data_IF_354639200108
#
_entry.id   IF_354639200108
#
_cell.length_a   1.000
_cell.length_b   1.000
_cell.length_c   1.000
_cell.angle_alpha   90.00
_cell.angle_beta   90.00
_cell.angle_gamma   90.00
#
_symmetry.space_group_name_H-M   'P 1'
#
loop_
_entity.id
_entity.type
_entity.pdbx_description
1 polymer ?
#
# COMPACT_ATOMS: atom_id res chain seq x y z
N UNK A 1 -13.62 -58.77 54.85
CA UNK A 1 -12.76 -57.72 56.50
C UNK A 1 -11.48 -57.26 56.09
N UNK A 2 -11.64 -56.05 56.15
CA UNK A 2 -10.05 -55.31 56.87
C UNK A 2 -10.09 -54.15 55.00
N UNK A 3 -10.70 -52.97 55.15
CA UNK A 3 -9.96 -51.67 54.79
C UNK A 3 -8.33 -51.94 54.44
N UNK A 4 -8.19 -50.34 53.82
CA UNK A 4 -7.01 -49.68 53.90
C UNK A 4 -7.25 -48.93 52.26
N UNK A 5 -7.54 -47.64 52.45
CA UNK A 5 -7.42 -46.35 52.25
C UNK A 5 -6.62 -45.84 51.01
N UNK A 6 -5.95 -45.30 50.20
CA UNK A 6 -4.78 -44.29 50.11
C UNK A 6 -5.33 -42.90 49.13
N UNK A 7 -5.19 -41.97 49.84
CA UNK A 7 -5.57 -40.63 49.96
C UNK A 7 -5.12 -40.36 48.70
N UNK A 8 -5.70 -40.07 47.71
CA UNK A 8 -4.82 -38.92 46.51
C UNK A 8 -5.34 -37.51 46.75
N UNK A 9 -4.38 -36.97 46.94
CA UNK A 9 -4.58 -35.36 47.24
C UNK A 9 -4.74 -34.59 45.97
N UNK A 10 -5.29 -33.44 45.89
CA UNK A 10 -5.87 -32.47 45.24
C UNK A 10 -4.79 -31.99 44.22
N UNK A 11 -5.10 -32.10 42.54
CA UNK A 11 -4.57 -31.20 41.71
C UNK A 11 -5.83 -31.90 40.48
N UNK A 12 -6.81 -32.26 40.70
CA UNK A 12 -7.89 -32.67 39.67
C UNK A 12 -9.28 -31.77 39.77
N UNK A 13 -9.02 -30.46 39.64
CA UNK A 13 -9.82 -29.88 39.91
C UNK A 13 -9.16 -28.22 39.61
N UNK A 14 -10.08 -27.51 38.89
CA UNK A 14 -9.78 -26.37 38.04
C UNK A 14 -8.50 -27.40 36.97
N UNK A 15 -9.03 -27.29 35.52
CA UNK A 15 -10.21 -26.46 34.18
C UNK A 15 -10.75 -27.72 33.65
N UNK A 16 -12.41 -27.30 33.60
CA UNK A 16 -13.11 -27.24 32.57
C UNK A 16 -14.49 -27.72 32.84
N UNK A 17 -15.20 -26.59 32.77
CA UNK A 17 -16.30 -26.04 31.47
C UNK A 17 -17.67 -26.54 32.55
N UNK A 18 -18.83 -25.98 32.11
CA UNK A 18 -19.72 -25.76 30.98
C UNK A 18 -20.13 -24.54 29.90
N UNK A 19 -20.63 -24.08 28.62
CA UNK A 19 -21.18 -24.97 28.18
C UNK A 19 -21.94 -24.56 27.75
N UNK A 20 -22.43 -24.15 26.70
CA UNK A 20 -23.93 -23.27 25.93
C UNK A 20 -23.19 -24.65 24.15
N UNK A 21 -24.54 -24.94 23.79
CA UNK A 21 -24.09 -25.40 22.60
C UNK A 21 -25.40 -24.60 21.49
N UNK A 22 -24.82 -25.01 20.57
CA UNK A 22 -25.74 -25.19 19.47
C UNK A 22 -25.41 -26.07 18.12
N UNK A 23 -25.90 -26.83 18.18
CA UNK A 23 -25.70 -28.38 16.83
C UNK A 23 -26.48 -28.01 15.66
N UNK A 24 -26.13 -29.06 14.52
CA UNK A 24 -25.77 -29.10 13.74
C UNK A 24 -26.81 -28.70 12.59
N UNK A 25 -25.75 -28.41 10.90
CA UNK A 25 -26.67 -28.58 9.72
C UNK A 25 -25.70 -29.44 8.92
N UNK A 26 -25.73 -31.13 8.69
CA UNK A 26 -25.33 -31.52 7.51
C UNK A 26 -25.38 -31.16 6.14
N UNK A 27 -25.33 -30.29 5.50
CA UNK A 27 -25.37 -31.07 3.77
C UNK A 27 -24.18 -31.40 2.85
N UNK A 28 -24.34 -32.64 2.28
CA UNK A 28 -23.48 -33.29 1.57
C UNK A 28 -24.22 -33.40 -0.05
N UNK A 29 -22.92 -33.11 -1.31
CA UNK A 29 -23.69 -33.23 -2.44
C UNK A 29 -22.80 -32.90 -3.52
N UNK A 30 -22.88 -34.03 -3.89
CA UNK A 30 -22.44 -34.09 -5.21
C UNK A 30 -21.29 -33.66 -6.34
N UNK A 31 -20.98 -34.64 -7.32
CA UNK A 31 -20.10 -34.55 -8.55
C UNK A 31 -20.93 -33.76 -9.63
N UNK A 32 -19.88 -33.20 -10.52
CA UNK A 32 -20.11 -33.12 -12.16
C UNK A 32 -19.75 -31.61 -12.31
N UNK A 33 -18.80 -31.16 -13.58
CA UNK A 33 -18.52 -31.93 -14.63
C UNK A 33 -17.45 -31.55 -15.26
N UNK A 34 -16.75 -31.82 -16.26
CA UNK A 34 -15.56 -31.89 -17.20
C UNK A 34 -15.67 -30.20 -18.05
N UNK A 35 -14.78 -29.67 -18.50
CA UNK A 35 -14.75 -29.02 -19.54
C UNK A 35 -12.98 -29.10 -19.59
N UNK A 36 -12.47 -29.64 -20.72
CA UNK A 36 -11.47 -29.37 -21.65
C UNK A 36 -11.30 -28.20 -22.46
N UNK A 37 -10.60 -27.49 -22.50
CA UNK A 37 -9.63 -26.42 -23.44
C UNK A 37 -8.25 -26.70 -23.42
N UNK A 38 -8.00 -27.31 -24.47
CA UNK A 38 -6.83 -26.77 -25.38
C UNK A 38 -5.92 -25.84 -25.33
N UNK A 39 -4.62 -25.51 -24.98
CA UNK A 39 -3.56 -24.99 -24.95
C UNK A 39 -2.92 -24.93 -26.77
N UNK A 40 -3.52 -24.31 -27.46
CA UNK A 40 -2.78 -24.02 -29.13
C UNK A 40 -2.83 -22.43 -28.91
N UNK A 41 -1.07 -22.24 -28.56
CA UNK A 41 -0.52 -20.99 -28.53
C UNK A 41 -0.08 -20.76 -30.10
N UNK A 42 -0.79 -19.93 -30.94
CA UNK A 42 -0.17 -19.20 -32.12
C UNK A 42 -1.88 -18.30 -32.39
N UNK A 43 -1.42 -17.26 -32.50
CA UNK A 43 -1.76 -16.23 -33.54
C UNK A 43 -1.76 -14.86 -33.32
N UNK A 44 -0.75 -14.10 -33.79
CA UNK A 44 -0.60 -12.86 -34.72
C UNK A 44 -0.96 -11.76 -33.62
N UNK A 45 -0.15 -10.92 -33.37
CA UNK A 45 -0.12 -9.46 -33.31
C UNK A 45 -0.83 -8.44 -34.78
N UNK A 46 -1.55 -8.03 -34.72
CA UNK A 46 -1.54 -6.98 -35.85
C UNK A 46 -0.60 -5.34 -36.00
N UNK A 47 0.14 -5.49 -36.55
CA UNK A 47 1.13 -4.52 -36.98
C UNK A 47 0.75 -4.02 -38.31
N UNK A 48 -0.13 -2.41 -38.29
CA UNK A 48 -0.62 -1.47 -38.86
C UNK A 48 0.36 -2.07 -40.59
N UNK A 49 -0.75 -2.14 -41.98
CA UNK A 49 -0.74 -1.68 -42.79
C UNK A 49 -2.30 -1.42 -43.46
N UNK A 50 -2.48 -0.09 -43.59
CA UNK A 50 -3.80 0.61 -44.23
C UNK A 50 -3.33 1.89 -44.95
N UNK A 51 -2.63 1.43 -46.22
CA UNK A 51 -2.80 2.12 -47.78
C UNK A 51 -3.93 3.65 -47.39
N UNK A 52 -3.02 4.08 -47.75
CA UNK A 52 -4.06 5.99 -47.85
C UNK A 52 -4.17 6.30 -49.12
N UNK A 53 -5.30 6.45 -49.73
CA UNK A 53 -5.79 6.87 -51.00
C UNK A 53 -5.50 8.11 -51.16
N UNK A 54 -4.80 8.39 -52.23
CA UNK A 54 -4.17 9.61 -52.69
C UNK A 54 -5.97 10.93 -53.07
N UNK A 55 -6.13 11.91 -52.52
CA UNK A 55 -6.27 12.77 -53.04
C UNK A 55 -6.42 14.32 -52.07
N UNK A 56 -5.51 15.04 -53.63
CA UNK A 56 -5.25 16.89 -53.17
C UNK A 56 -6.61 17.22 -53.95
N UNK A 57 -6.98 18.19 -53.70
CA UNK A 57 -5.50 19.63 -53.94
C UNK A 57 -6.17 20.76 -53.18
N UNK A 58 -5.38 21.66 -53.05
CA UNK A 58 -5.55 23.20 -52.76
C UNK A 58 -4.53 23.85 -52.38
N UNK A 59 -3.49 24.08 -52.93
CA UNK A 59 -2.23 24.79 -52.59
C UNK A 59 -1.91 26.00 -54.09
N UNK A 60 -2.07 27.59 -53.68
CA UNK A 60 -2.50 28.41 -54.68
C UNK A 60 -0.78 28.47 -55.20
N UNK A 61 -1.03 28.84 -56.02
CA UNK A 61 0.16 29.24 -56.87
C UNK A 61 -0.11 30.56 -58.27
N UNK A 62 0.42 31.62 -58.24
CA UNK A 62 0.08 32.49 -58.56
C UNK A 62 0.41 32.30 -60.46
N UNK A 63 -0.49 32.83 -61.13
CA UNK A 63 -0.37 32.67 -63.09
C UNK A 63 -0.66 34.40 -63.00
N UNK A 64 0.85 34.85 -63.21
CA UNK A 64 0.87 36.34 -64.03
C UNK A 64 0.54 36.10 -65.95
N UNK A 65 -0.70 36.38 -65.77
CA UNK A 65 -0.80 36.40 -67.55
C UNK A 65 -0.96 38.01 -67.50
N UNK A 66 -0.05 38.19 -68.57
CA UNK A 66 -0.04 39.62 -68.97
C UNK A 66 -0.53 39.84 -70.91
N UNK A 67 -0.91 39.97 -71.13
CA UNK A 67 -1.75 40.52 -71.97
C UNK A 67 -0.64 40.36 -73.33
N UNK A 68 -1.05 39.32 -74.56
CA UNK A 68 -0.73 38.95 -75.83
C UNK A 68 -1.65 40.80 -76.89
N UNK A 69 -0.45 40.96 -77.15
CA UNK A 69 -0.97 42.35 -77.97
C UNK A 69 -0.62 42.05 -79.73
N UNK A 70 -2.06 41.47 -80.14
CA UNK A 70 -2.15 41.68 -81.83
C UNK A 70 -2.34 42.90 -82.25
N UNK A 71 -1.39 43.30 -83.31
CA UNK A 71 -0.66 44.48 -83.79
C UNK A 71 -1.94 44.06 -85.85
N UNK A 72 -3.04 44.30 -85.67
CA UNK A 72 -3.43 44.01 -86.81
C UNK A 72 -3.49 45.77 -88.06
N UNK A 73 -2.89 45.46 -88.77
CA UNK A 73 -3.15 46.78 -89.41
C UNK A 73 -3.55 46.10 -90.98
N UNK A 74 -4.80 47.65 -91.05
CA UNK A 74 -5.52 47.12 -92.00
C UNK A 74 -6.33 48.79 -92.40
N UNK A 75 -5.84 49.41 -94.01
CA UNK A 75 -5.95 51.00 -94.37
C UNK A 75 -7.08 51.50 -94.26
N UNK A 76 -7.13 52.56 -94.45
CA UNK A 76 -8.37 53.41 -94.24
C UNK A 76 -9.16 52.94 -96.08
N UNK A 77 -10.20 53.48 -95.71
CA UNK A 77 -11.29 53.39 -96.79
C UNK A 77 -12.39 54.86 -97.00
N UNK A 78 -12.17 55.92 -97.46
CA UNK A 78 -12.51 57.01 -98.16
C UNK A 78 -14.33 57.08 -98.07
N UNK A 79 -14.36 57.99 -97.34
CA UNK A 79 -15.72 58.79 -97.61
C UNK A 79 -16.64 58.47 -98.81
N UNK A 80 -17.65 57.90 -98.43
CA UNK A 80 -18.68 58.30 -99.45
C UNK A 80 -20.25 59.11 -98.55
N UNK A 81 -20.94 60.44 -99.09
CA UNK A 81 -22.00 61.06 -98.64
C UNK A 81 -22.90 60.40 -99.31
N UNK A 82 -23.95 60.06 -97.84
CA UNK A 82 -25.85 60.75 -98.75
C UNK A 82 -26.36 61.01 -97.91
N UNK A 83 -27.25 62.00 -98.33
CA UNK A 83 -28.05 62.69 -97.53
C UNK A 83 -28.91 61.78 -96.26
N UNK A 84 -29.18 62.37 -94.89
CA UNK A 84 -30.20 61.57 -94.27
C UNK A 84 -31.05 62.57 -93.65
N UNK A 85 -32.07 62.01 -93.27
CA UNK A 85 -33.10 63.24 -92.12
C UNK A 85 -32.65 63.52 -90.53
N UNK A 86 -31.97 63.95 -90.34
CA UNK A 86 -31.52 64.14 -89.02
C UNK A 86 -32.92 63.73 -88.08
N UNK A 87 -33.40 64.33 -87.49
CA UNK A 87 -34.81 64.50 -87.13
C UNK A 87 -35.48 62.69 -86.64
N UNK A 88 -35.38 62.10 -87.37
CA UNK A 88 -36.25 60.59 -87.13
C UNK A 88 -34.77 59.81 -86.79
N UNK A 89 -33.83 60.27 -87.37
CA UNK A 89 -32.88 58.70 -87.10
C UNK A 89 -32.08 59.36 -85.34
N UNK A 90 -32.24 60.75 -84.97
CA UNK A 90 -32.19 61.49 -83.56
C UNK A 90 -33.70 60.65 -82.79
N UNK A 91 -34.47 60.57 -83.14
CA UNK A 91 -35.33 60.01 -82.23
C UNK A 91 -35.20 58.60 -81.88
N UNK A 92 -35.07 58.27 -83.02
CA UNK A 92 -34.71 56.75 -83.03
C UNK A 92 -33.74 55.54 -82.51
N UNK A 93 -32.89 56.88 -82.21
CA UNK A 93 -31.69 57.31 -81.69
C UNK A 93 -31.52 57.50 -80.28
N UNK A 94 -32.22 58.21 -79.73
CA UNK A 94 -32.70 58.28 -78.30
C UNK A 94 -33.80 57.36 -77.80
N UNK A 95 -34.32 56.49 -78.43
CA UNK A 95 -34.74 55.43 -78.25
C UNK A 95 -33.98 54.52 -77.75
N UNK A 96 -33.29 54.17 -78.75
CA UNK A 96 -32.29 53.00 -78.68
C UNK A 96 -31.66 53.16 -77.69
N UNK A 97 -31.08 54.66 -77.24
CA UNK A 97 -30.20 54.85 -76.27
C UNK A 97 -30.92 54.69 -74.60
N UNK A 98 -31.80 55.10 -74.85
CA UNK A 98 -32.74 54.82 -73.73
C UNK A 98 -33.33 53.20 -73.18
N UNK A 99 -33.59 52.35 -74.20
CA UNK A 99 -33.67 51.66 -74.15
C UNK A 99 -32.15 50.74 -73.70
N UNK A 100 -30.94 51.20 -74.00
CA UNK A 100 -29.68 50.27 -73.59
C UNK A 100 -29.42 51.09 -72.54
N UNK A 101 -29.57 52.01 -72.05
CA UNK A 101 -29.35 52.61 -70.22
C UNK A 101 -30.78 51.78 -69.63
N UNK A 102 -32.03 51.54 -69.75
CA UNK A 102 -32.30 51.03 -69.09
C UNK A 102 -31.90 49.29 -68.81
N UNK A 103 -31.72 48.71 -69.74
CA UNK A 103 -31.02 47.21 -69.79
C UNK A 103 -29.34 47.16 -69.15
N UNK A 104 -28.89 48.25 -69.70
CA UNK A 104 -28.03 48.81 -68.40
C UNK A 104 -28.08 48.86 -66.85
N UNK A 105 -29.49 49.74 -66.84
CA UNK A 105 -29.63 49.54 -65.19
C UNK A 105 -30.14 48.32 -64.81
N UNK A 106 -30.99 47.44 -65.52
CA UNK A 106 -31.80 46.55 -65.09
C UNK A 106 -30.17 45.04 -64.77
N UNK A 107 -29.43 44.95 -65.64
CA UNK A 107 -28.07 44.62 -65.73
C UNK A 107 -27.06 45.04 -64.23
N UNK A 108 -27.29 46.06 -63.78
CA UNK A 108 -26.60 46.80 -62.83
C UNK A 108 -27.44 46.07 -61.69
N UNK A 109 -28.66 46.01 -61.39
CA UNK A 109 -29.35 46.08 -60.27
C UNK A 109 -29.74 44.20 -60.20
N UNK A 110 -29.48 43.55 -61.38
CA UNK A 110 -29.32 41.96 -61.11
C UNK A 110 -28.00 41.63 -60.65
N UNK A 111 -26.44 43.10 -61.24
CA UNK A 111 -25.25 42.52 -60.48
C UNK A 111 -25.23 42.79 -58.86
N UNK A 112 -26.13 44.02 -59.05
CA UNK A 112 -25.94 44.50 -57.12
C UNK A 112 -26.37 43.49 -56.13
N UNK A 113 -27.75 42.60 -56.93
CA UNK A 113 -28.18 41.02 -56.59
C UNK A 113 -27.10 40.39 -56.30
N UNK A 114 -26.40 39.91 -57.48
CA UNK A 114 -25.18 39.05 -57.48
C UNK A 114 -24.16 39.37 -56.35
N UNK A 115 -23.57 40.62 -56.17
CA UNK A 115 -23.18 41.41 -55.41
C UNK A 115 -23.38 40.69 -53.77
N UNK A 116 -24.71 41.27 -53.51
CA UNK A 116 -25.21 40.90 -52.44
C UNK A 116 -25.24 39.15 -52.25
N UNK A 117 -25.41 38.81 -52.54
CA UNK A 117 -25.41 36.40 -52.83
C UNK A 117 -24.13 36.10 -52.50
N UNK A 118 -23.24 36.74 -53.43
CA UNK A 118 -21.68 36.76 -53.21
C UNK A 118 -21.22 36.78 -51.58
N UNK A 119 -21.97 37.88 -51.04
CA UNK A 119 -21.54 38.41 -49.56
C UNK A 119 -22.24 37.18 -48.69
N UNK A 120 -23.56 37.29 -48.86
CA UNK A 120 -24.04 36.11 -48.34
C UNK A 120 -23.45 34.71 -47.93
N UNK A 121 -23.09 34.33 -49.24
CA UNK A 121 -22.55 33.02 -49.38
C UNK A 121 -21.18 33.31 -48.61
N UNK A 122 -19.95 33.73 -48.87
CA UNK A 122 -18.90 34.55 -48.15
C UNK A 122 -19.37 34.06 -46.51
N UNK A 123 -20.20 34.94 -46.26
CA UNK A 123 -20.30 34.95 -44.47
C UNK A 123 -20.81 33.41 -44.07
N UNK A 124 -21.64 33.04 -44.68
CA UNK A 124 -21.96 31.55 -44.39
C UNK A 124 -21.14 30.61 -44.53
N UNK A 125 -19.79 30.83 -45.27
CA UNK A 125 -18.78 29.95 -45.59
C UNK A 125 -17.67 29.74 -44.64
N UNK A 126 -17.44 31.69 -44.26
CA UNK A 126 -16.92 31.94 -43.03
C UNK A 126 -17.69 31.27 -41.33
N UNK A 127 -18.47 31.42 -41.49
CA UNK A 127 -19.95 30.78 -40.22
C UNK A 127 -19.61 29.74 -40.33
N UNK A 128 -20.30 28.73 -41.33
CA UNK A 128 -19.19 27.36 -41.29
C UNK A 128 -17.85 26.77 -40.80
N UNK A 129 -16.91 27.41 -41.59
CA UNK A 129 -15.79 27.13 -41.36
C UNK A 129 -15.37 27.53 -39.59
N UNK A 130 -15.66 28.50 -38.96
CA UNK A 130 -15.82 28.70 -37.53
C UNK A 130 -16.75 27.71 -36.75
N UNK A 131 -17.93 27.31 -36.97
CA UNK A 131 -18.31 26.18 -36.82
C UNK A 131 -18.21 24.97 -36.59
N UNK A 132 -16.79 24.85 -37.96
CA UNK A 132 -16.43 23.14 -38.63
C UNK A 132 -15.34 23.28 -37.15
N UNK A 133 -14.39 24.54 -37.11
CA UNK A 133 -13.23 24.84 -35.80
C UNK A 133 -13.84 24.30 -34.59
N UNK A 134 -14.86 25.21 -34.48
CA UNK A 134 -15.73 25.21 -32.37
C UNK A 134 -16.00 22.97 -32.30
N UNK A 135 -16.69 22.83 -33.96
CA UNK A 135 -16.82 21.12 -33.42
C UNK A 135 -15.52 20.47 -33.15
N UNK A 136 -14.64 20.91 -33.60
CA UNK A 136 -13.35 20.30 -33.85
C UNK A 136 -12.48 20.06 -32.32
N UNK A 137 -13.06 21.44 -31.63
CA UNK A 137 -11.88 21.55 -30.91
C UNK A 137 -12.91 21.24 -29.57
N UNK A 138 -14.49 21.09 -29.71
CA UNK A 138 -15.22 20.45 -28.59
C UNK A 138 -15.03 18.92 -28.58
N UNK A 139 -15.02 18.19 -29.67
CA UNK A 139 -14.94 16.98 -29.58
C UNK A 139 -13.33 16.60 -29.42
N UNK A 140 -12.47 17.24 -29.06
CA UNK A 140 -11.17 17.34 -28.69
C UNK A 140 -11.23 17.42 -26.97
N UNK A 141 -12.11 18.58 -26.56
CA UNK A 141 -11.66 18.37 -25.07
C UNK A 141 -12.79 17.63 -23.91
N UNK A 142 -13.78 17.43 -24.52
CA UNK A 142 -14.66 16.85 -23.61
C UNK A 142 -14.67 15.58 -23.34
N UNK A 143 -13.89 14.52 -24.25
CA UNK A 143 -13.90 13.35 -23.58
C UNK A 143 -12.22 12.99 -23.37
N UNK A 144 -11.29 13.56 -23.63
CA UNK A 144 -9.81 12.89 -23.06
C UNK A 144 -9.72 13.53 -21.53
N UNK A 145 -10.23 14.70 -21.22
CA UNK A 145 -10.16 15.07 -19.28
C UNK A 145 -10.84 13.92 -18.51
N UNK A 146 -12.15 13.26 -18.99
CA UNK A 146 -12.19 12.64 -18.22
C UNK A 146 -12.16 11.34 -18.32
N UNK A 147 -11.98 10.89 -19.66
CA UNK A 147 -10.84 8.92 -19.79
C UNK A 147 -9.98 9.44 -18.83
N UNK A 148 -8.92 10.81 -18.89
CA UNK A 148 -7.32 10.77 -18.17
C UNK A 148 -8.26 10.40 -16.49
N UNK A 149 -9.14 11.09 -15.97
CA UNK A 149 -9.67 11.13 -14.44
C UNK A 149 -9.64 9.50 -13.99
N UNK A 150 -10.27 9.34 -14.94
CA UNK A 150 -10.88 8.00 -14.77
C UNK A 150 -9.48 6.84 -15.32
N UNK A 151 -8.33 7.40 -15.86
CA UNK A 151 -7.47 6.43 -16.05
C UNK A 151 -6.48 6.64 -14.76
N UNK A 152 -6.54 7.71 -13.98
CA UNK A 152 -5.60 8.17 -12.81
C UNK A 152 -6.61 7.36 -11.67
N UNK A 153 -7.91 7.33 -11.35
CA UNK A 153 -8.50 6.35 -10.50
C UNK A 153 -8.18 5.15 -10.29
N UNK A 154 -8.35 4.81 -11.93
CA UNK A 154 -7.93 3.41 -12.31
C UNK A 154 -6.25 2.68 -11.71
N UNK A 155 -5.57 3.64 -12.42
CA UNK A 155 -4.23 3.44 -11.59
C UNK A 155 -3.71 3.88 -10.30
N UNK A 156 -4.58 4.36 -9.47
CA UNK A 156 -4.40 4.60 -8.24
C UNK A 156 -5.02 3.04 -7.34
N UNK A 157 -6.44 2.60 -8.18
CA UNK A 157 -7.00 1.47 -7.28
C UNK A 157 -5.67 0.05 -7.67
N UNK A 158 -5.71 0.14 -8.78
CA UNK A 158 -4.60 -1.07 -9.26
C UNK A 158 -2.90 -1.02 -7.81
N UNK A 159 -2.51 0.19 -7.84
CA UNK A 159 -1.58 0.42 -6.60
C UNK A 159 -1.77 0.23 -5.58
N UNK A 160 -2.66 0.90 -5.02
CA UNK A 160 -3.28 0.19 -3.91
C UNK A 160 -3.77 -1.58 -3.63
N UNK A 161 -4.46 -2.08 -4.85
CA UNK A 161 -3.86 -3.75 -4.85
C UNK A 161 -2.90 -4.18 -4.80
N UNK A 162 -1.67 -3.54 -5.38
CA UNK A 162 -0.64 -4.18 -5.49
C UNK A 162 -0.05 -3.90 -4.00
N UNK A 163 -0.25 -2.66 -3.49
CA UNK A 163 0.48 -2.81 -1.83
C UNK A 163 -0.29 -3.27 -0.95
N UNK A 164 -1.64 -3.25 -0.85
CA UNK A 164 -2.44 -4.80 -0.37
C UNK A 164 -1.85 -6.09 -0.17
N UNK A 165 -1.79 -5.82 -1.39
CA UNK A 165 -0.92 -7.50 -2.10
C UNK A 165 0.03 -8.28 -1.37
N UNK A 166 1.13 -7.02 -1.40
CA UNK A 166 2.49 -7.30 -1.07
C UNK A 166 2.29 -7.13 0.61
N UNK A 167 1.43 -6.23 1.34
CA UNK A 167 1.26 -6.11 2.74
C UNK A 167 0.82 -7.34 3.47
N UNK A 168 -0.45 -8.03 2.68
CA UNK A 168 -0.89 -9.56 2.65
C UNK A 168 0.49 -10.30 2.67
N UNK A 169 1.06 -10.10 1.24
CA UNK A 169 2.43 -11.28 1.77
C UNK A 169 3.34 -11.38 2.95
N UNK A 170 3.49 -9.89 3.72
CA UNK A 170 5.05 -9.89 4.36
C UNK A 170 3.78 -10.25 5.90
N UNK A 171 2.32 -9.65 6.01
CA UNK A 171 1.85 -10.70 7.25
C UNK A 171 1.81 -12.15 7.14
N UNK A 172 1.39 -13.17 6.05
CA UNK A 172 1.39 -13.76 5.70
C UNK A 172 3.01 -14.46 6.04
N UNK A 173 3.65 -14.21 5.67
CA UNK A 173 4.98 -14.72 6.13
C UNK A 173 5.44 -14.49 7.53
N UNK A 174 5.01 -13.52 8.32
CA UNK A 174 5.12 -12.99 9.96
C UNK A 174 4.74 -14.19 10.27
N UNK A 175 3.36 -14.50 9.80
CA UNK A 175 2.14 -15.60 10.99
C UNK A 175 3.15 -16.84 10.60
N UNK A 176 3.53 -17.32 9.20
CA UNK A 176 4.27 -18.60 8.67
C UNK A 176 5.57 -18.56 10.14
N UNK A 177 6.38 -17.51 10.26
CA UNK A 177 7.25 -17.57 10.79
C UNK A 177 7.21 -17.48 12.45
N UNK A 178 5.98 -16.94 12.95
CA UNK A 178 5.36 -17.28 13.78
C UNK A 178 4.67 -18.74 14.37
N UNK A 179 4.16 -19.28 13.22
CA UNK A 179 3.80 -21.15 13.40
C UNK A 179 5.12 -21.59 13.67
N UNK A 180 5.99 -21.51 12.61
CA UNK A 180 7.07 -22.28 12.98
C UNK A 180 8.06 -22.06 14.35
N UNK A 181 8.17 -21.01 15.05
CA UNK A 181 8.31 -20.81 16.16
C UNK A 181 7.54 -21.42 17.25
N UNK A 182 6.09 -21.30 17.36
CA UNK A 182 5.69 -22.08 17.93
C UNK A 182 5.36 -23.69 18.09
N UNK A 183 5.70 -24.42 16.78
CA UNK A 183 5.85 -25.96 16.10
C UNK A 183 7.36 -25.88 16.72
N UNK A 184 8.26 -25.03 17.36
CA UNK A 184 9.87 -25.78 17.57
C UNK A 184 9.58 -25.22 18.93
N UNK A 185 8.99 -24.68 19.42
CA UNK A 185 8.27 -24.59 21.30
C UNK A 185 8.08 -25.87 21.65
N UNK A 186 6.98 -26.26 21.02
CA UNK A 186 5.98 -27.78 21.25
C UNK A 186 7.41 -28.99 20.91
N UNK A 187 7.83 -28.75 20.23
CA UNK A 187 9.17 -30.04 19.56
C UNK A 187 10.31 -29.67 20.96
N UNK A 188 10.55 -29.02 21.57
CA UNK A 188 11.69 -28.79 22.66
C UNK A 188 10.63 -28.95 23.73
N UNK A 189 9.59 -28.31 24.13
CA UNK A 189 8.36 -29.28 25.42
C UNK A 189 8.74 -30.35 25.45
N UNK A 190 8.13 -31.13 23.87
CA UNK A 190 7.92 -32.51 24.13
C UNK A 190 9.51 -33.31 24.51
N UNK A 191 10.37 -32.53 23.76
CA UNK A 191 11.96 -33.48 24.14
C UNK A 191 12.39 -33.06 25.89
N UNK A 192 11.95 -31.90 26.10
CA UNK A 192 12.08 -31.46 27.59
C UNK A 192 11.35 -32.23 28.59
N UNK A 193 10.00 -32.90 28.20
CA UNK A 193 9.18 -33.63 29.05
C UNK A 193 9.61 -35.24 28.75
N UNK A 194 9.81 -35.62 27.49
CA UNK A 194 10.37 -36.69 27.96
C UNK A 194 11.86 -37.01 28.54
N UNK A 195 12.94 -36.33 28.39
CA UNK A 195 14.17 -35.82 29.39
C UNK A 195 13.64 -36.13 30.67
N UNK A 196 12.58 -35.41 31.64
CA UNK A 196 12.05 -35.31 32.54
C UNK A 196 11.56 -36.57 33.06
N UNK A 197 11.10 -37.43 32.17
CA UNK A 197 10.43 -38.93 32.29
C UNK A 197 11.55 -39.70 32.40
N UNK A 198 12.61 -39.60 31.68
CA UNK A 198 14.26 -40.36 31.39
C UNK A 198 14.50 -39.93 32.96
N UNK A 199 14.95 -39.25 33.53
CA UNK A 199 15.94 -38.81 34.35
C UNK A 199 14.72 -39.51 35.92
N UNK A 200 13.57 -39.27 35.58
CA UNK A 200 12.68 -39.74 36.88
C UNK A 200 12.90 -41.38 36.60
N UNK A 201 12.51 -41.98 35.85
CA UNK A 201 12.93 -43.30 35.31
C UNK A 201 14.11 -44.12 35.83
N UNK A 202 15.08 -43.37 35.94
CA UNK A 202 16.50 -43.26 36.23
C UNK A 202 16.69 -43.13 37.63
N UNK A 203 16.47 -41.99 38.35
CA UNK A 203 16.68 -41.69 39.88
C UNK A 203 15.81 -42.80 40.09
N UNK A 204 14.13 -43.37 40.14
CA UNK A 204 13.97 -44.29 40.80
C UNK A 204 14.40 -46.09 40.66
N UNK A 205 15.01 -46.18 39.68
CA UNK A 205 15.90 -47.02 39.05
C UNK A 205 16.99 -47.24 40.51
N UNK A 206 18.02 -46.50 40.80
CA UNK A 206 18.75 -45.87 41.03
C UNK A 206 18.15 -46.07 42.75
N UNK A 207 17.14 -45.55 43.19
CA UNK A 207 16.88 -45.86 44.22
C UNK A 207 16.56 -46.87 44.51
N UNK A 208 15.84 -47.76 43.61
CA UNK A 208 15.30 -49.33 43.94
C UNK A 208 16.72 -49.97 44.26
N UNK A 209 17.22 -49.93 43.23
CA UNK A 209 19.01 -50.98 43.49
C UNK A 209 19.60 -50.28 44.56
N UNK A 210 19.42 -49.25 45.15
CA UNK A 210 19.95 -48.97 46.66
C UNK A 210 19.58 -49.51 47.80
N UNK A 211 17.90 -49.40 47.85
CA UNK A 211 17.35 -50.46 48.65
C UNK A 211 17.43 -51.95 48.02
N UNK A 212 17.95 -52.05 47.33
CA UNK A 212 17.92 -53.88 47.14
C UNK A 212 19.42 -54.07 47.67
N UNK A 213 20.53 -53.42 47.42
CA UNK A 213 21.80 -53.16 48.14
C UNK A 213 21.75 -53.50 49.76
N UNK A 214 20.88 -52.54 50.21
CA UNK A 214 20.06 -52.15 52.02
C UNK A 214 19.40 -53.58 52.40
N UNK A 215 18.93 -54.31 51.68
CA UNK A 215 18.27 -55.56 52.07
C UNK A 215 19.37 -56.74 51.66
N UNK A 216 20.32 -56.51 50.89
CA UNK A 216 21.11 -57.68 50.77
C UNK A 216 22.02 -57.70 51.73
N UNK A 217 22.59 -56.59 52.42
CA UNK A 217 23.87 -56.10 53.38
C UNK A 217 22.68 -56.77 54.64
N UNK A 218 21.63 -56.05 54.60
CA UNK A 218 20.98 -56.45 55.93
C UNK A 218 21.03 -58.16 56.43
N UNK A 219 20.58 -58.94 55.19
CA UNK A 219 20.15 -60.36 55.23
C UNK A 219 21.68 -60.86 55.11
N UNK A 220 23.01 -60.55 54.62
CA UNK A 220 24.29 -60.95 54.82
C UNK A 220 24.50 -60.67 56.48
N UNK A 221 24.32 -59.47 57.09
CA UNK A 221 24.50 -59.21 58.77
C UNK A 221 23.57 -60.62 59.18
N UNK A 222 22.38 -60.71 59.10
CA UNK A 222 21.62 -61.76 59.64
C UNK A 222 22.17 -62.99 59.59
N UNK A 223 22.50 -63.23 58.22
CA UNK A 223 22.99 -64.28 58.09
C UNK A 223 24.39 -64.85 59.18
N UNK A 224 25.06 -63.62 58.98
CA UNK A 224 26.44 -63.57 60.11
C UNK A 224 26.46 -63.68 61.12
N UNK A 225 25.84 -63.02 62.11
CA UNK A 225 24.77 -62.82 63.39
C UNK A 225 24.34 -64.84 63.68
N UNK A 226 23.63 -65.26 62.78
CA UNK A 226 22.57 -66.67 63.08
C UNK A 226 24.63 -67.72 62.90
N UNK A 227 25.16 -67.16 62.26
CA UNK A 227 26.64 -68.42 62.07
C UNK A 227 27.57 -68.33 63.35
N UNK A 228 27.36 -66.67 63.83
CA UNK A 228 28.08 -66.48 65.11
C UNK A 228 27.70 -67.13 66.45
N UNK A 229 25.74 -66.73 66.38
CA UNK A 229 25.00 -67.57 67.30
C UNK A 229 25.68 -68.99 67.53
N UNK A 230 25.07 -70.00 66.48
CA UNK A 230 25.69 -71.26 66.23
C UNK A 230 27.10 -71.45 66.29
N UNK A 231 27.68 -71.00 66.04
CA UNK A 231 29.52 -71.13 66.63
C UNK A 231 29.74 -71.16 67.75
N UNK A 232 28.61 -69.47 68.96
CA UNK A 232 28.80 -69.76 70.37
C UNK A 232 28.05 -70.75 71.15
N UNK A 233 27.24 -70.96 70.84
CA UNK A 233 26.66 -72.39 71.04
C UNK A 233 27.27 -73.10 70.79
N UNK A 234 28.06 -73.67 69.68
CA UNK A 234 28.87 -74.51 69.58
C UNK A 234 29.64 -74.60 70.35
N UNK A 235 30.46 -73.51 70.73
CA UNK A 235 31.65 -73.03 72.02
C UNK A 235 31.24 -73.54 73.05
N UNK A 236 29.95 -72.76 73.82
CA UNK A 236 29.63 -73.53 74.89
C UNK A 236 28.60 -74.87 74.97
N UNK A 237 28.62 -75.41 74.11
CA UNK A 237 28.45 -77.23 74.06
C UNK A 237 30.18 -77.71 74.35
N UNK A 238 30.91 -77.26 73.50
CA UNK A 238 32.39 -77.86 73.58
C UNK A 238 33.00 -77.21 74.90
N UNK A 239 32.44 -76.00 75.30
CA UNK A 239 33.44 -76.04 76.65
C UNK A 239 32.48 -76.60 77.79
N UNK A 240 31.31 -77.40 77.59
CA UNK A 240 30.23 -78.23 78.78
C UNK A 240 31.56 -79.59 78.58
N UNK A 241 31.41 -79.81 77.11
CA UNK A 241 32.56 -81.32 76.54
C UNK A 241 34.14 -80.90 77.24
N UNK A 242 34.76 -79.80 77.45
CA UNK A 242 36.35 -79.64 77.14
C UNK A 242 36.40 -79.64 78.78
N UNK A 243 35.29 -78.94 79.67
CA UNK A 243 35.33 -79.28 80.83
C UNK A 243 35.67 -80.96 81.39
N UNK A 244 35.01 -81.75 80.34
CA UNK A 244 35.70 -82.96 80.64
C UNK A 244 36.76 -83.85 80.28
N UNK A 245 37.41 -83.02 79.65
CA UNK A 245 38.17 -83.25 78.39
C UNK A 245 39.84 -82.44 78.95
N UNK A 246 39.97 -81.44 79.62
CA UNK A 246 41.15 -80.52 79.88
C UNK A 246 42.16 -81.36 81.64
N UNK A 247 42.55 -82.50 80.73
CA UNK A 247 44.08 -82.78 80.68
C UNK A 247 44.68 -83.18 79.74
N UNK A 248 46.27 -82.68 79.71
CA UNK A 248 47.20 -82.54 78.50
C UNK A 248 46.71 -82.14 77.22
N UNK A 249 47.87 -80.77 76.85
CA UNK A 249 48.79 -81.34 76.46
C UNK A 249 49.44 -79.92 75.90
N UNK A 250 50.59 -79.71 76.35
CA UNK A 250 51.82 -78.56 76.01
C UNK A 250 52.33 -78.20 74.92
N UNK A 251 52.12 -77.45 73.59
CA UNK A 251 53.05 -77.33 72.93
C UNK A 251 54.04 -75.94 72.37
N UNK A 252 55.07 -76.00 72.71
CA UNK A 252 55.97 -74.98 72.84
C UNK A 252 55.82 -73.94 71.27
N UNK A 253 55.81 -72.54 71.57
CA UNK A 253 55.33 -71.49 70.60
C UNK A 253 56.16 -71.30 69.69
N UNK A 254 56.35 -71.23 68.64
CA UNK A 254 57.74 -70.92 67.90
C UNK A 254 57.28 -69.49 67.38
N UNK A 255 58.79 -68.46 67.26
CA UNK A 255 58.67 -66.95 67.36
C UNK A 255 57.46 -66.37 66.51
N UNK A 256 56.54 -65.96 67.20
CA UNK A 256 55.48 -65.61 66.45
C UNK A 256 55.97 -63.73 66.52
N UNK A 257 56.92 -63.35 66.90
CA UNK A 257 57.43 -62.19 66.93
C UNK A 257 57.55 -61.37 65.70
N UNK A 258 58.37 -62.19 65.28
CA UNK A 258 58.45 -61.56 63.55
C UNK A 258 57.54 -61.26 62.79
N UNK A 259 56.51 -62.13 62.72
CA UNK A 259 55.62 -62.85 61.66
C UNK A 259 54.41 -61.66 62.26
N UNK A 260 54.68 -61.28 63.70
CA UNK A 260 53.44 -59.94 64.03
C UNK A 260 54.00 -58.64 63.88
N UNK A 261 55.18 -58.76 63.68
CA UNK A 261 55.92 -57.28 63.37
C UNK A 261 55.60 -57.11 61.76
N UNK A 262 55.90 -58.06 60.88
CA UNK A 262 55.06 -58.17 59.33
C UNK A 262 54.10 -57.76 58.98
N UNK A 263 53.15 -58.33 59.96
CA UNK A 263 51.43 -58.19 59.59
C UNK A 263 50.92 -57.00 60.50
N UNK A 264 51.61 -56.29 61.32
CA UNK A 264 51.73 -54.90 61.93
C UNK A 264 52.27 -53.77 60.95
N UNK A 265 53.14 -54.10 60.69
CA UNK A 265 54.20 -53.37 58.93
C UNK A 265 53.08 -53.38 57.80
N UNK A 266 52.61 -54.20 57.57
CA UNK A 266 51.49 -53.97 56.01
C UNK A 266 50.45 -53.28 56.82
N UNK A 267 49.70 -53.59 57.78
CA UNK A 267 48.21 -52.99 58.50
C UNK A 267 48.64 -51.44 58.26
N UNK A 268 49.94 -51.05 59.21
CA UNK A 268 50.51 -49.72 59.10
C UNK A 268 50.37 -49.07 57.58
N UNK A 269 51.21 -49.96 57.08
CA UNK A 269 51.15 -49.23 55.60
C UNK A 269 50.03 -49.09 54.58
N UNK A 270 48.74 -50.13 54.63
CA UNK A 270 47.59 -50.32 54.38
C UNK A 270 46.96 -49.48 55.16
N UNK A 271 46.81 -48.86 56.32
CA UNK A 271 46.25 -47.61 56.46
C UNK A 271 46.29 -46.21 56.25
N UNK A 272 47.96 -46.00 56.03
CA UNK A 272 48.67 -45.02 55.80
C UNK A 272 48.01 -44.87 54.16
N UNK A 273 48.21 -46.08 53.33
CA UNK A 273 47.53 -45.70 52.14
C UNK A 273 46.40 -45.23 51.72
N UNK A 274 45.22 -46.40 52.57
CA UNK A 274 43.89 -45.85 52.75
C UNK A 274 43.57 -44.19 53.40
N UNK A 275 44.53 -43.90 54.36
CA UNK A 275 44.08 -42.68 54.31
C UNK A 275 44.68 -41.85 53.69
N UNK A 276 45.57 -42.11 52.58
CA UNK A 276 46.49 -41.20 51.12
C UNK A 276 45.09 -40.96 50.32
N UNK A 277 44.63 -42.11 49.77
CA UNK A 277 43.38 -42.44 49.14
C UNK A 277 42.22 -41.41 49.19
N UNK A 278 41.91 -41.83 50.53
CA UNK A 278 40.80 -40.62 51.08
C UNK A 278 41.14 -39.51 50.92
N UNK A 279 42.25 -39.20 51.55
CA UNK A 279 42.42 -37.51 51.36
C UNK A 279 42.54 -36.73 50.00
N UNK A 280 42.78 -37.71 48.99
CA UNK A 280 43.24 -37.49 47.18
C UNK A 280 41.91 -37.54 47.13
N UNK A 281 40.58 -38.70 47.62
CA UNK A 281 39.38 -38.65 47.03
C UNK A 281 38.71 -37.08 47.59
N UNK A 282 38.99 -36.66 48.75
CA UNK A 282 37.95 -35.52 49.55
C UNK A 282 38.79 -34.05 48.74
N UNK A 283 39.73 -34.10 48.37
CA UNK A 283 40.78 -32.74 47.74
C UNK A 283 40.06 -32.94 45.98
N UNK A 284 39.71 -34.12 45.36
CA UNK A 284 39.35 -34.08 44.20
C UNK A 284 38.03 -33.54 44.17
N UNK A 285 37.37 -34.34 44.82
CA UNK A 285 35.59 -34.28 45.24
C UNK A 285 35.74 -32.75 45.98
N UNK A 286 36.47 -31.92 46.81
CA UNK A 286 36.18 -30.64 47.01
C UNK A 286 36.59 -29.76 45.48
N UNK A 287 37.56 -30.08 44.79
CA UNK A 287 37.72 -29.13 43.57
C UNK A 287 36.61 -29.30 42.29
N UNK A 288 35.91 -30.70 42.60
CA UNK A 288 34.60 -30.54 41.83
C UNK A 288 33.81 -30.01 42.38
N UNK A 289 33.13 -29.62 43.27
CA UNK A 289 32.44 -29.19 43.63
C UNK A 289 32.86 -27.63 43.76
N UNK A 290 33.52 -27.24 44.10
CA UNK A 290 34.71 -25.71 43.68
C UNK A 290 34.04 -25.47 42.28
N UNK A 291 34.17 -26.37 41.35
CA UNK A 291 34.63 -25.96 39.92
C UNK A 291 33.07 -26.02 39.26
N UNK A 292 32.18 -26.80 40.17
CA UNK A 292 30.78 -27.12 39.54
C UNK A 292 30.05 -25.99 39.99
N UNK A 293 30.09 -24.73 41.24
CA UNK A 293 29.98 -23.64 42.29
C UNK A 293 30.45 -22.90 40.84
N UNK A 294 31.69 -22.65 40.67
CA UNK A 294 32.07 -21.51 39.48
C UNK A 294 31.65 -21.37 38.62
N UNK A 295 30.97 -22.93 37.56
CA UNK A 295 30.41 -22.81 36.39
C UNK A 295 28.68 -22.39 36.66
N UNK A 296 28.41 -22.63 37.73
CA UNK A 296 27.07 -22.06 38.12
C UNK A 296 27.14 -20.72 38.24
N UNK A 297 28.14 -20.02 39.15
CA UNK A 297 28.12 -18.61 39.23
C UNK A 297 28.08 -17.78 37.72
N UNK A 298 29.44 -18.25 37.04
CA UNK A 298 29.49 -17.81 35.65
C UNK A 298 28.11 -18.15 34.83
N UNK A 299 27.10 -18.95 34.42
CA UNK A 299 26.11 -18.90 34.12
C UNK A 299 25.16 -18.14 34.57
N UNK A 300 25.16 -18.04 35.61
CA UNK A 300 24.23 -17.03 36.32
C UNK A 300 24.90 -15.42 36.35
N UNK A 301 26.30 -15.18 35.94
CA UNK A 301 26.57 -13.80 35.35
C UNK A 301 26.16 -13.60 33.90
N UNK A 302 26.79 -14.54 33.23
CA UNK A 302 25.84 -14.78 31.75
C UNK A 302 24.29 -14.20 31.93
N UNK A 303 23.57 -15.48 32.55
CA UNK A 303 22.48 -14.76 32.11
C UNK A 303 21.70 -13.90 32.71
N UNK A 304 22.42 -12.94 33.82
CA UNK A 304 22.30 -11.54 33.91
C UNK A 304 22.88 -10.80 32.99
N UNK A 305 23.60 -10.81 32.43
CA UNK A 305 24.28 -9.84 31.51
C UNK A 305 23.23 -10.12 30.19
N UNK A 306 22.96 -11.07 29.83
CA UNK A 306 21.93 -11.46 28.82
C UNK A 306 20.35 -10.62 29.34
N UNK A 307 20.00 -10.73 30.54
CA UNK A 307 19.07 -9.62 30.86
C UNK A 307 19.24 -8.32 30.85
N UNK A 308 20.17 -7.93 31.16
CA UNK A 308 20.50 -6.62 31.20
C UNK A 308 20.48 -5.95 29.64
N UNK A 309 21.34 -6.76 28.67
CA UNK A 309 21.29 -6.64 27.21
C UNK A 309 19.57 -6.48 26.61
N UNK A 310 19.05 -7.71 27.43
CA UNK A 310 17.45 -7.65 26.74
C UNK A 310 16.79 -5.99 27.33
N UNK A 311 16.90 -5.76 28.22
CA UNK A 311 16.63 -4.21 29.29
C UNK A 311 16.90 -3.60 28.52
N UNK A 312 17.96 -3.16 27.85
CA UNK A 312 18.33 -2.47 27.35
C UNK A 312 18.06 -2.07 25.80
N UNK A 313 17.42 -3.57 25.20
CA UNK A 313 17.19 -3.38 24.00
C UNK A 313 15.56 -2.57 23.94
N UNK A 314 14.88 -3.46 24.87
CA UNK A 314 13.45 -2.49 25.24
C UNK A 314 13.41 -0.86 25.58
N UNK A 315 14.52 -0.64 26.33
CA UNK A 315 15.03 0.77 26.62
C UNK A 315 14.91 1.36 25.13
N UNK A 316 15.92 0.94 24.47
CA UNK A 316 16.14 1.44 23.14
C UNK A 316 15.00 1.05 22.23
N UNK A 317 14.13 0.38 21.85
CA UNK A 317 13.24 0.56 21.02
C UNK A 317 11.95 1.37 21.71
N UNK A 318 11.27 1.37 23.06
CA UNK A 318 10.78 1.93 23.19
C UNK A 318 10.95 3.72 23.21
N UNK A 319 12.16 4.29 23.20
CA UNK A 319 12.72 5.25 22.86
C UNK A 319 12.73 5.73 21.23
N UNK A 320 12.82 4.92 20.37
CA UNK A 320 12.28 4.68 18.77
C UNK A 320 10.93 4.86 18.72
N UNK A 321 10.46 4.33 19.63
CA UNK A 321 8.35 4.36 19.34
C UNK A 321 8.33 5.71 19.59
N UNK A 322 8.97 6.54 20.61
CA UNK A 322 8.36 7.87 21.37
C UNK A 322 9.01 8.85 20.18
N UNK A 323 10.18 8.54 19.61
CA UNK A 323 10.51 9.44 18.63
C UNK A 323 9.82 9.56 17.48
N UNK A 324 9.23 8.34 17.12
CA UNK A 324 8.49 7.99 15.88
C UNK A 324 6.76 9.07 16.18
N UNK A 325 6.62 8.28 17.10
CA UNK A 325 4.85 9.20 17.52
C UNK A 325 5.11 10.81 17.77
N UNK A 326 6.46 10.86 18.13
CA UNK A 326 6.49 12.68 18.01
C UNK A 326 6.71 13.17 17.10
N UNK A 327 7.12 12.67 16.01
CA UNK A 327 7.36 13.16 14.66
C UNK A 327 6.28 12.65 13.70
N UNK A 328 5.46 11.35 14.30
CA UNK A 328 4.09 11.32 13.58
C UNK A 328 2.72 12.30 13.87
N UNK A 329 3.39 12.88 15.17
CA UNK A 329 1.71 13.98 15.65
C UNK A 329 2.43 15.42 15.08
N UNK A 330 3.83 15.38 15.06
CA UNK A 330 4.35 16.63 14.08
C UNK A 330 3.81 16.85 12.84
N UNK A 331 4.01 15.66 11.73
CA UNK A 331 3.32 15.84 10.64
C UNK A 331 1.51 15.85 10.60
N UNK A 332 0.95 15.20 11.45
CA UNK A 332 -0.53 15.46 11.25
C UNK A 332 -0.94 16.63 11.88
N UNK A 333 0.18 17.18 12.47
CA UNK A 333 -0.36 18.84 12.88
C UNK A 333 -0.06 19.50 11.54
N UNK A 334 1.20 19.42 10.84
CA UNK A 334 1.67 20.18 9.68
C UNK A 334 0.58 20.05 8.57
N UNK A 335 -0.09 18.72 8.61
CA UNK A 335 -1.00 18.15 7.79
C UNK A 335 -2.56 18.97 7.97
N UNK A 336 -2.91 19.24 9.26
CA UNK A 336 -4.26 19.84 9.84
C UNK A 336 -3.73 21.49 9.45
N UNK A 337 -2.36 22.31 9.97
CA UNK A 337 -2.16 23.54 9.16
C UNK A 337 -2.47 23.63 7.70
N UNK A 338 -1.90 22.92 6.79
CA UNK A 338 -2.03 23.09 5.29
C UNK A 338 -3.66 22.86 5.10
N UNK A 339 -4.39 21.69 5.57
CA UNK A 339 -6.15 21.73 5.41
C UNK A 339 -6.60 23.19 5.79
N UNK A 340 -6.59 23.87 6.76
CA UNK A 340 -7.12 24.64 7.41
C UNK A 340 -6.65 26.18 6.63
N UNK A 341 -4.83 26.00 6.15
CA UNK A 341 -4.65 26.92 5.37
C UNK A 341 -5.30 27.49 4.07
N UNK A 342 -5.88 25.91 3.18
CA UNK A 342 -6.09 25.33 2.23
C UNK A 342 -7.47 26.09 2.04
N UNK A 343 -8.13 25.73 2.81
CA UNK A 343 -9.70 26.42 3.63
C UNK A 343 -9.61 28.07 3.29
N UNK A 344 -8.98 28.44 4.30
CA UNK A 344 -8.95 29.92 4.45
C UNK A 344 -8.97 30.46 3.20
N UNK A 345 -7.90 29.87 2.63
CA UNK A 345 -7.33 30.61 0.88
C UNK A 345 -8.78 30.77 0.09
N UNK A 346 -9.18 29.26 -0.25
CA UNK A 346 -10.81 28.96 -0.80
C UNK A 346 -11.51 30.49 -0.30
N UNK A 347 -11.91 30.50 0.79
CA UNK A 347 -12.92 31.48 1.87
C UNK A 347 -13.13 32.84 1.32
N UNK A 348 -11.20 33.18 1.26
CA UNK A 348 -11.04 34.28 1.05
C UNK A 348 -11.09 34.76 -0.80
N UNK A 349 -10.54 33.86 -1.20
CA UNK A 349 -11.26 33.90 -2.99
C UNK A 349 -13.30 34.05 -3.38
N UNK A 350 -13.45 32.78 -2.42
CA UNK A 350 -14.73 33.10 -3.02
C UNK A 350 -15.44 34.34 -2.22
N UNK A 351 -14.91 35.10 -1.07
CA UNK A 351 -15.43 36.73 -0.51
C UNK A 351 -14.57 37.58 -1.40
N UNK A 352 -13.89 37.16 -2.17
CA UNK A 352 -13.17 38.27 -3.50
C UNK A 352 -14.26 38.37 -4.79
N UNK A 353 -14.18 37.12 -5.04
CA UNK A 353 -15.12 36.59 -6.09
C UNK A 353 -16.84 37.48 -5.68
N UNK A 354 -17.26 37.14 -5.04
CA UNK A 354 -18.09 37.72 -4.21
C UNK A 354 -18.65 39.45 -4.16
N UNK A 355 -17.35 40.32 -4.19
CA UNK A 355 -17.35 41.23 -4.20
C UNK A 355 -17.01 41.96 -5.21
N UNK A 356 -16.24 41.08 -6.29
CA UNK A 356 -16.16 41.81 -8.04
C UNK A 356 -17.32 41.65 -8.41
N UNK A 357 -18.85 40.84 -8.51
CA UNK A 357 -19.45 40.25 -8.38
C UNK A 357 -20.57 41.75 -8.18
N UNK A 358 -20.38 41.39 -6.62
CA UNK A 358 -21.10 43.28 -6.69
C UNK A 358 -20.43 44.46 -7.74
N UNK A 359 -19.27 44.46 -7.38
CA UNK A 359 -19.01 45.93 -8.42
C UNK A 359 -19.24 45.55 -9.72
N UNK A 360 -19.24 44.62 -10.24
CA UNK A 360 -19.95 44.45 -12.20
C UNK A 360 -21.20 44.96 -11.64
N UNK A 361 -22.12 44.55 -10.78
CA UNK A 361 -23.89 44.73 -10.50
C UNK A 361 -24.13 46.44 -10.73
N UNK A 362 -22.94 46.89 -9.61
CA UNK A 362 -23.47 48.34 -9.64
C UNK A 362 -23.00 49.15 -10.72
N UNK A 363 -21.57 48.47 -11.51
CA UNK A 363 -21.27 49.32 -13.11
C UNK A 363 -22.25 48.60 -14.17
N UNK A 364 -22.83 47.58 -13.56
CA UNK A 364 -24.09 47.71 -14.88
C UNK A 364 -25.63 48.53 -14.65
N UNK A 365 -25.79 48.90 -13.05
CA UNK A 365 -26.88 49.82 -12.70
C UNK A 365 -26.77 51.13 -13.02
N UNK A 366 -25.28 51.24 -13.05
CA UNK A 366 -24.65 52.26 -13.25
C UNK A 366 -25.06 53.30 -15.01
N UNK A 367 -24.26 51.80 -15.21
CA UNK A 367 -24.48 52.01 -16.99
C UNK A 367 -26.07 51.87 -17.86
N UNK A 368 -26.92 51.45 -17.14
CA UNK A 368 -27.92 51.26 -17.38
C UNK A 368 -28.44 52.84 -17.14
N UNK A 369 -28.58 53.30 -16.14
CA UNK A 369 -28.67 54.87 -16.08
C UNK A 369 -28.77 55.72 -16.72
N UNK A 370 -27.20 55.59 -17.76
CA UNK A 370 -26.76 56.09 -18.56
C UNK A 370 -26.95 55.91 -19.89
N UNK A 371 -27.63 54.96 -20.08
CA UNK A 371 -28.24 54.48 -21.12
C UNK A 371 -29.72 55.01 -21.31
N UNK A 372 -29.84 55.53 -20.09
CA UNK A 372 -31.75 55.98 -20.27
C UNK A 372 -31.50 57.64 -20.48
N UNK A 373 -30.56 57.77 -19.50
CA UNK A 373 -30.30 59.65 -19.80
C UNK A 373 -29.90 59.83 -21.26
N UNK A 374 -28.90 58.77 -21.77
CA UNK A 374 -29.11 58.81 -23.72
C UNK A 374 -30.07 58.80 -23.91
N UNK A 375 -30.99 57.96 -24.10
CA UNK A 375 -32.32 58.06 -24.31
C UNK A 375 -33.26 58.77 -24.07
N UNK A 376 -33.08 59.72 -23.51
CA UNK A 376 -34.01 60.90 -22.74
C UNK A 376 -33.13 62.22 -23.70
N UNK A 377 -32.05 62.34 -23.57
CA UNK A 377 -31.63 62.91 -24.12
C UNK A 377 -31.33 63.16 -26.42
N UNK A 378 -31.45 61.59 -26.88
CA UNK A 378 -32.14 61.71 -27.94
C UNK A 378 -33.35 62.03 -28.36
N UNK A 379 -34.37 61.75 -27.12
CA UNK A 379 -35.35 62.09 -27.60
C UNK A 379 -35.47 63.52 -27.43
N UNK A 380 -34.69 64.18 -26.91
CA UNK A 380 -35.05 66.14 -26.34
C UNK A 380 -34.56 66.75 -28.00
N UNK A 381 -33.42 65.99 -28.74
CA UNK A 381 -32.75 66.36 -29.64
C UNK A 381 -33.46 65.82 -30.76
N UNK A 382 -34.54 64.92 -30.89
CA UNK A 382 -35.47 64.78 -31.90
C UNK A 382 -36.65 65.70 -32.14
N UNK A 383 -36.79 66.08 -30.59
CA UNK A 383 -37.52 67.06 -30.32
C UNK A 383 -37.73 68.56 -31.14
N UNK A 384 -35.92 69.02 -30.67
CA UNK A 384 -35.38 70.10 -31.60
C UNK A 384 -35.29 70.07 -32.85
N UNK A 385 -34.87 69.07 -33.21
CA UNK A 385 -34.81 68.93 -34.91
C UNK A 385 -36.28 69.08 -35.65
N UNK A 386 -37.28 68.31 -35.28
CA UNK A 386 -38.87 68.66 -35.38
C UNK A 386 -39.12 70.34 -35.08
N UNK A 387 -38.60 70.45 -33.62
CA UNK A 387 -39.14 72.39 -33.98
C UNK A 387 -38.22 72.93 -35.35
N UNK A 388 -36.92 72.95 -35.31
CA UNK A 388 -36.43 73.12 -36.58
C UNK A 388 -36.78 72.82 -37.93
N UNK A 389 -37.18 71.90 -38.12
CA UNK A 389 -37.77 71.67 -39.13
C UNK A 389 -39.34 72.56 -39.37
N UNK A 390 -40.08 72.51 -38.62
CA UNK A 390 -41.22 73.16 -38.54
C UNK A 390 -40.78 74.97 -38.57
N UNK A 391 -40.06 75.45 -38.26
CA UNK A 391 -39.27 76.65 -38.43
C UNK A 391 -38.55 76.80 -39.55
N UNK A 392 -38.01 76.06 -40.42
CA UNK A 392 -37.39 76.52 -41.72
C UNK A 392 -38.61 77.18 -42.67
N UNK A 393 -39.69 76.77 -42.75
CA UNK A 393 -40.85 77.07 -43.35
C UNK A 393 -41.54 78.76 -42.93
N UNK A 394 -40.95 79.11 -41.65
CA UNK A 394 -41.59 80.10 -40.76
C UNK A 394 -40.69 81.66 -40.56
N UNK A 395 -39.37 80.61 -40.78
CA UNK A 395 -38.02 81.87 -40.94
C UNK A 395 -38.35 82.18 -42.43
N UNK A 396 -38.48 81.54 -43.73
CA UNK A 396 -38.31 81.68 -45.05
C UNK A 396 -39.80 83.15 -44.91
N UNK A 397 -41.11 82.64 -44.41
CA UNK A 397 -42.13 83.89 -44.78
C UNK A 397 -41.77 84.96 -43.72
N UNK A 398 -40.92 85.18 -42.70
CA UNK A 398 -40.90 86.19 -42.02
C UNK A 398 -40.25 87.14 -42.40
N UNK A 399 -38.87 86.49 -43.41
CA UNK A 399 -37.86 87.52 -44.24
C UNK A 399 -39.04 88.16 -45.30
N UNK A 400 -39.78 87.37 -45.86
CA UNK A 400 -40.62 88.29 -46.81
C UNK A 400 -41.71 89.06 -46.40
N UNK A 401 -42.07 89.32 -45.32
CA UNK A 401 -43.01 90.17 -44.69
C UNK A 401 -42.17 91.90 -44.20
N UNK A 402 -41.09 91.80 -43.64
CA UNK A 402 -40.09 92.42 -43.35
C UNK A 402 -39.82 93.36 -44.60
N UNK A 403 -39.67 93.30 -46.17
CA UNK A 403 -39.70 93.65 -47.47
C UNK A 403 -40.54 93.59 -48.28
N UNK A 404 -41.34 94.90 -48.28
CA UNK A 404 -42.72 94.82 -48.90
C UNK A 404 -43.83 94.84 -47.77
#
# INVERSE_FOLDING_TARGET
>A
MSTRSVSLSSYRRMFCVPGTGSRPSSTRSYVTTSTRTYSLGSAMRPSTSRSLYASSPGGVFTTRSSAMRLRGSVPGMRLLQDSVDFSLADAINTEFKNTRTNEKVELQELNDLFTNYIDKVHFLEQQNKILLAELEQLKGQGKSCLWDLYEEEMRELRWQVDQFTNDKACVEMERNNLAEGIMRLLEKQQEEMLQREEAESTLASLAHLDLERKVESLQKEIAFLKKLHDEEIQELQAQIQDRHVQIDMDVSKPDLTAALRDVRQQYESLAAKNLQVAKEWYKSKLADLSEAANRNNDALRQAKQESNEYRRQVQSLTCEVDALKGTNESLEHQMREMEENCADEIQNMKEEMARHLREYQDLLNVKMALNIEIATYRKLLEGEERFHFFLLPIRTNFISIVIE
#
